data_IF_668157998646
#
_entry.id   IF_668157998646
#
_cell.length_a   1.000
_cell.length_b   1.000
_cell.length_c   1.000
_cell.angle_alpha   90.00
_cell.angle_beta   90.00
_cell.angle_gamma   90.00
#
_symmetry.space_group_name_H-M   'P 1'
#
loop_
_entity.id
_entity.type
_entity.pdbx_description
1 polymer ?
#
# COMPACT_ATOMS: atom_id res chain seq x y z
N UNK A 1 8.32 -5.05 9.61
CA UNK A 1 8.67 -4.63 7.82
C UNK A 1 9.36 -4.20 7.38
N UNK A 2 9.99 -4.77 6.25
CA UNK A 2 11.61 -3.83 5.66
C UNK A 2 11.69 -2.45 5.86
N UNK A 3 13.12 -1.99 6.24
CA UNK A 3 12.98 -0.56 6.70
C UNK A 3 13.48 -0.12 5.34
N UNK A 4 13.72 -0.56 4.22
CA UNK A 4 13.70 -0.04 2.88
C UNK A 4 12.33 0.72 2.29
N UNK A 5 11.61 -0.49 2.66
CA UNK A 5 10.44 0.43 2.26
C UNK A 5 9.90 0.91 3.39
N UNK A 6 9.82 0.68 4.37
CA UNK A 6 9.66 2.30 5.36
C UNK A 6 10.04 3.44 4.97
N UNK A 7 11.63 3.42 4.93
CA UNK A 7 12.39 4.62 4.24
C UNK A 7 11.37 5.21 2.94
N UNK A 8 10.52 4.28 2.17
CA UNK A 8 9.68 5.04 0.81
C UNK A 8 8.76 5.67 1.27
N UNK A 9 7.83 4.97 2.55
CA UNK A 9 7.26 5.99 2.90
C UNK A 9 7.23 6.97 3.60
N UNK A 10 8.44 6.97 4.38
CA UNK A 10 8.71 7.99 4.71
C UNK A 10 8.82 9.36 3.89
N UNK A 11 10.00 9.01 2.97
CA UNK A 11 9.97 9.41 1.79
C UNK A 11 8.79 10.10 1.22
N UNK A 12 7.47 9.26 1.01
CA UNK A 12 6.34 9.84 0.19
C UNK A 12 5.56 10.73 1.20
N UNK A 13 5.53 10.20 2.59
CA UNK A 13 5.16 11.66 3.87
C UNK A 13 5.95 12.89 4.05
N UNK A 14 7.19 12.68 3.97
CA UNK A 14 7.68 13.71 3.61
C UNK A 14 7.28 15.11 2.70
N UNK A 15 7.22 14.08 1.25
CA UNK A 15 6.93 15.03 0.14
C UNK A 15 5.20 15.06 0.37
N UNK A 16 4.48 14.33 1.21
CA UNK A 16 2.69 14.20 1.35
C UNK A 16 2.43 15.81 2.26
N UNK A 17 3.22 15.53 3.29
CA UNK A 17 4.03 17.27 4.05
C UNK A 17 3.03 16.53 5.56
N UNK A 18 2.14 15.43 5.15
CA UNK A 18 1.03 15.54 6.34
C UNK A 18 0.99 14.19 6.95
N UNK A 19 0.41 13.83 7.97
CA UNK A 19 0.75 12.04 8.57
C UNK A 19 0.02 11.32 7.63
N UNK A 20 0.19 10.34 7.98
CA UNK A 20 0.28 8.81 6.93
C UNK A 20 -0.34 8.26 7.60
N UNK A 21 -1.61 7.36 7.94
CA UNK A 21 -2.21 6.78 8.65
C UNK A 21 -2.40 5.19 8.10
N UNK A 22 -0.88 4.55 8.67
CA UNK A 22 -1.50 2.86 8.07
C UNK A 22 -2.35 2.29 8.75
N UNK A 23 -3.33 1.71 7.94
CA UNK A 23 -3.96 0.68 8.31
C UNK A 23 -3.65 -0.43 8.49
N UNK A 24 -2.91 -1.02 7.64
CA UNK A 24 -2.39 -2.14 7.78
C UNK A 24 -0.71 -2.44 6.93
N UNK A 25 -0.04 -3.04 7.85
CA UNK A 25 0.97 -3.02 7.70
C UNK A 25 1.84 -4.71 7.44
N UNK A 26 2.67 -4.94 7.97
CA UNK A 26 3.42 -6.66 7.45
C UNK A 26 1.93 -7.40 8.43
N UNK A 27 1.81 -8.89 7.24
CA UNK A 27 1.39 -9.74 8.20
C UNK A 27 1.77 -11.28 8.05
N UNK A 28 1.92 -11.41 9.17
CA UNK A 28 2.58 -12.90 9.54
C UNK A 28 1.69 -13.79 9.17
N UNK A 29 2.08 -15.29 8.72
CA UNK A 29 1.68 -16.61 8.10
C UNK A 29 0.03 -16.82 8.96
N UNK A 30 0.00 -16.09 10.53
CA UNK A 30 -0.76 -16.70 11.14
C UNK A 30 -1.84 -15.59 11.12
N UNK A 31 -1.77 -14.16 10.19
CA UNK A 31 -2.62 -13.47 10.19
C UNK A 31 -3.78 -14.52 9.71
N UNK A 32 -5.06 -13.81 10.05
CA UNK A 32 -6.50 -14.16 9.79
C UNK A 32 -6.73 -14.42 8.23
N UNK A 33 -6.10 -13.10 7.75
CA UNK A 33 -6.67 -12.57 6.13
C UNK A 33 -5.80 -13.36 5.38
N UNK A 34 -4.19 -13.55 6.15
CA UNK A 34 -2.81 -14.66 5.10
C UNK A 34 -3.23 -16.30 5.27
N UNK A 35 -3.90 -16.77 6.63
CA UNK A 35 -3.73 -18.04 6.58
C UNK A 35 -5.01 -18.46 5.53
N UNK A 36 -5.73 -17.33 5.21
CA UNK A 36 -6.70 -17.94 4.54
C UNK A 36 -6.21 -18.55 3.12
N UNK A 37 -5.38 -17.68 2.33
CA UNK A 37 -4.72 -17.53 0.91
C UNK A 37 -4.07 -18.71 1.26
N UNK A 38 -4.14 -19.48 -0.13
CA UNK A 38 -3.11 -20.34 -0.70
C UNK A 38 -1.86 -19.83 -1.40
N UNK A 39 -1.78 -18.56 -1.74
CA UNK A 39 -0.36 -17.94 -1.77
C UNK A 39 -0.29 -16.19 -0.48
N UNK A 40 0.48 -16.62 -0.26
CA UNK A 40 0.42 -14.77 0.73
C UNK A 40 0.82 -13.72 0.02
N UNK A 41 0.13 -12.75 0.01
CA UNK A 41 0.02 -11.51 -0.64
C UNK A 41 1.63 -10.55 0.05
N UNK A 42 1.39 -9.27 -0.65
CA UNK A 42 2.52 -8.30 -0.72
C UNK A 42 3.06 -8.01 1.16
N UNK A 43 1.92 -7.82 1.88
CA UNK A 43 1.55 -7.34 3.14
C UNK A 43 2.36 -8.88 4.20
N UNK A 44 2.57 -9.60 3.75
CA UNK A 44 3.38 -11.00 4.14
C UNK A 44 5.26 -10.99 4.12
N UNK A 45 5.23 -10.47 2.85
CA UNK A 45 7.03 -10.04 2.94
C UNK A 45 7.58 -8.73 3.80
N UNK A 46 6.51 -8.16 4.14
CA UNK A 46 6.99 -6.43 4.85
C UNK A 46 7.44 -5.52 4.06
N UNK A 47 6.75 -5.76 2.24
CA UNK A 47 7.04 -4.88 1.39
C UNK A 47 5.70 -4.14 0.99
N UNK A 48 4.79 -3.61 1.98
CA UNK A 48 3.38 -3.57 1.55
C UNK A 48 2.54 -2.93 2.50
N UNK A 49 2.10 -1.79 2.40
CA UNK A 49 1.14 -0.99 3.76
C UNK A 49 -0.32 -0.29 3.24
N UNK A 50 -1.23 -0.63 4.09
CA UNK A 50 -2.59 0.11 3.35
C UNK A 50 -2.60 1.59 4.36
N UNK A 51 -2.68 2.39 3.12
CA UNK A 51 -2.67 3.73 4.18
C UNK A 51 -4.26 4.88 3.80
N UNK A 52 -4.79 4.53 5.30
CA UNK A 52 -6.54 4.77 5.50
C UNK A 52 -6.24 6.47 4.78
N UNK A 53 -6.71 6.61 3.54
CA UNK A 53 -6.75 7.90 3.05
C UNK A 53 -8.07 7.70 2.09
N UNK A 54 -8.73 8.87 1.64
CA UNK A 54 -9.97 9.04 1.33
C UNK A 54 -10.11 10.27 0.19
N UNK A 55 -10.83 10.08 -0.70
CA UNK A 55 -11.01 11.35 -1.73
C UNK A 55 -10.01 12.25 -2.34
N UNK A 56 -9.96 13.58 -2.37
CA UNK A 56 -8.91 14.31 -3.07
C UNK A 56 -8.22 14.21 -2.17
N UNK A 57 -7.96 13.56 -1.24
CA UNK A 57 -6.20 13.39 -0.08
C UNK A 57 -5.64 12.24 -0.58
N UNK A 58 -7.04 11.10 -1.12
CA UNK A 58 -6.24 10.13 -1.93
C UNK A 58 -5.89 10.52 -3.55
N UNK A 59 -6.37 11.32 -3.77
CA UNK A 59 -6.25 11.45 -5.26
C UNK A 59 -4.45 12.39 -5.03
N UNK A 60 -4.00 13.23 -4.36
CA UNK A 60 -3.13 14.15 -3.84
C UNK A 60 -1.64 13.31 -3.84
N UNK A 61 -2.13 11.96 -2.42
CA UNK A 61 -1.32 10.92 -2.16
C UNK A 61 -0.99 9.80 -3.42
N UNK A 62 -1.64 9.64 -4.20
CA UNK A 62 -1.71 8.86 -5.34
C UNK A 62 -0.78 9.43 -6.09
N UNK A 63 -1.00 10.79 -6.55
CA UNK A 63 0.22 11.63 -7.64
C UNK A 63 1.14 11.57 -7.36
N UNK A 64 1.67 11.97 -5.85
CA UNK A 64 3.10 11.72 -5.19
C UNK A 64 3.65 10.32 -5.52
N UNK A 65 2.63 9.29 -4.64
CA UNK A 65 3.49 7.76 -5.08
C UNK A 65 3.60 7.72 -6.59
N UNK A 66 2.81 7.86 -7.56
CA UNK A 66 2.92 7.91 -8.84
C UNK A 66 4.37 8.49 -9.37
N UNK A 67 4.40 9.87 -9.25
CA UNK A 67 5.73 10.61 -9.29
C UNK A 67 7.16 10.12 -8.68
N UNK A 68 7.09 9.78 -7.76
CA UNK A 68 7.54 8.93 -6.95
C UNK A 68 8.78 7.83 -7.91
N UNK A 69 8.01 6.89 -8.39
CA UNK A 69 8.57 5.99 -9.23
C UNK A 69 9.30 4.70 -8.29
N UNK A 70 8.68 4.33 -6.54
CA UNK A 70 9.40 4.00 -5.23
C UNK A 70 8.62 3.01 -5.40
N UNK A 71 7.15 2.64 -6.11
CA UNK A 71 6.49 1.36 -6.00
C UNK A 71 6.23 0.87 -7.02
N UNK A 72 5.82 -0.71 -6.99
CA UNK A 72 5.78 -1.13 -8.10
C UNK A 72 4.36 -1.83 -8.31
N UNK A 73 3.59 -1.98 -6.85
CA UNK A 73 2.38 -1.93 -6.96
C UNK A 73 1.55 -0.93 -5.85
N UNK A 74 0.27 -0.40 -6.94
CA UNK A 74 -0.92 0.61 -6.32
C UNK A 74 -2.28 -0.27 -6.46
N UNK A 75 -2.98 -0.57 -4.66
CA UNK A 75 -4.08 -0.85 -5.20
C UNK A 75 -5.01 0.40 -4.36
N UNK A 76 -6.46 0.28 -5.16
CA UNK A 76 -7.53 1.52 -5.26
C UNK A 76 -7.96 1.26 -4.52
N UNK A 77 -8.78 1.41 -2.91
CA UNK A 77 -9.76 0.88 -2.37
C UNK A 77 -10.21 2.07 -2.05
N UNK A 78 -11.52 3.07 -2.78
CA UNK A 78 -12.18 4.18 -2.76
C UNK A 78 -13.07 4.26 -2.60
N UNK A 79 -14.20 2.39 -2.78
CA UNK A 79 -15.46 2.58 -2.36
C UNK A 79 -15.84 1.48 -1.35
N UNK A 80 -17.32 1.70 -0.83
CA UNK A 80 -17.53 1.46 0.56
C UNK A 80 -17.77 2.60 1.58
N UNK A 81 -17.89 1.98 2.66
CA UNK A 81 -18.00 3.20 3.89
C UNK A 81 -16.65 3.64 3.87
N UNK A 82 -16.67 5.11 4.68
CA UNK A 82 -15.72 6.22 4.49
C UNK A 82 -14.93 5.31 5.31
N UNK A 83 -14.44 4.61 6.30
CA UNK A 83 -14.09 3.64 7.06
C UNK A 83 -12.78 2.68 6.40
N UNK A 84 -13.32 1.97 5.48
CA UNK A 84 -13.04 0.79 4.56
C UNK A 84 -12.27 1.37 3.57
N UNK A 85 -11.85 3.08 3.15
CA UNK A 85 -11.48 3.16 2.16
C UNK A 85 -9.77 3.28 2.37
N UNK A 86 -8.83 2.86 1.18
CA UNK A 86 -7.31 3.07 1.47
C UNK A 86 -7.17 3.33 0.15
N UNK A 87 -5.17 3.18 0.07
CA UNK A 87 -4.62 2.93 -1.29
C UNK A 87 -3.25 2.38 -0.49
N UNK A 88 -3.16 1.15 -0.98
CA UNK A 88 -2.34 0.10 -1.00
C UNK A 88 -1.42 0.49 -1.46
N UNK A 89 0.08 0.34 -1.06
CA UNK A 89 1.23 0.33 -1.59
C UNK A 89 2.58 -0.56 -1.44
N UNK A 90 3.14 -0.75 -2.47
CA UNK A 90 4.09 -2.32 -1.98
C UNK A 90 5.06 -2.09 -3.48
N UNK A 91 6.77 -2.29 -2.62
CA UNK A 91 7.50 -2.49 -3.84
C UNK A 91 8.02 -3.58 -4.11
N UNK A 92 7.56 -5.09 -4.05
CA UNK A 92 7.35 -5.66 -4.10
C UNK A 92 8.28 -6.19 -6.20
N UNK A 93 8.95 -7.01 -6.02
CA UNK A 93 9.69 -7.08 -7.43
C UNK A 93 8.36 -7.83 -8.49
N UNK A 94 8.60 -7.11 -9.65
CA UNK A 94 6.97 -7.42 -10.78
C UNK A 94 7.03 -9.17 -10.67
N UNK A 95 6.65 -10.13 -11.15
CA UNK A 95 6.10 -11.06 -12.20
C UNK A 95 5.77 -10.45 -13.49
N UNK A 96 5.69 -10.75 -14.23
CA UNK A 96 5.15 -10.67 -16.28
C UNK A 96 3.95 -10.45 -16.20
N UNK A 97 2.85 -10.91 -15.00
CA UNK A 97 1.67 -10.94 -15.23
C UNK A 97 0.82 -10.20 -14.08
N UNK A 98 1.70 -9.17 -13.40
CA UNK A 98 1.69 -8.58 -12.63
C UNK A 98 0.79 -7.21 -12.57
N UNK A 99 0.02 -6.54 -12.43
CA UNK A 99 -0.37 -5.43 -12.63
C UNK A 99 0.24 -4.53 -11.62
N UNK A 100 0.80 -3.27 -12.23
CA UNK A 100 1.43 -2.53 -11.20
C UNK A 100 0.78 -1.64 -10.64
N UNK A 101 -0.96 -1.04 -11.20
CA UNK A 101 -1.74 -0.64 -10.70
C UNK A 101 -3.03 -1.49 -10.48
N UNK A 102 -4.06 -1.39 -9.80
CA UNK A 102 -5.41 -2.08 -9.53
C UNK A 102 -6.53 -1.41 -8.87
N UNK A 103 -7.94 -2.13 -8.59
CA UNK A 103 -8.76 -1.75 -8.05
C UNK A 103 -9.26 -2.92 -7.22
N UNK A 104 -9.64 -2.70 -5.71
CA UNK A 104 -10.37 -3.39 -5.17
C UNK A 104 -12.04 -3.34 -5.21
#
# INVERSE_FOLDING_TARGET
MNESFIAKLQSLRSHYGRGLTISSGYRCPDHPIEKKKAKPGTHSSGHAADIKISHGAAVELLTLALRSGAFTGIGIQQKGSHGSRFLHLDDKEMGPTRPTIWSY
#
